data_IF_456174308021
#
_entry.id   IF_456174308021
#
_cell.length_a   1.000
_cell.length_b   1.000
_cell.length_c   1.000
_cell.angle_alpha   90.00
_cell.angle_beta   90.00
_cell.angle_gamma   90.00
#
_symmetry.space_group_name_H-M   'P 1'
#
loop_
_entity.id
_entity.type
_entity.pdbx_description
1 polymer ?
#
# COMPACT_ATOMS: atom_id res chain seq x y z
N UNK A 1 -1.68 -22.54 5.59
CA UNK A 1 -2.21 -22.48 6.57
C UNK A 1 -2.09 -22.01 7.64
N UNK A 2 -0.92 -21.48 8.38
CA UNK A 2 -0.61 -20.71 9.40
C UNK A 2 -1.21 -19.07 9.06
N UNK A 3 -1.10 -18.46 8.21
CA UNK A 3 -1.58 -16.86 7.89
C UNK A 3 -2.92 -16.99 7.53
N UNK A 4 -3.59 -18.21 7.24
CA UNK A 4 -5.13 -18.19 7.63
C UNK A 4 -5.59 -17.69 8.81
N UNK A 5 -5.03 -18.65 9.41
CA UNK A 5 -5.33 -18.23 11.47
C UNK A 5 -5.50 -17.38 11.66
N UNK A 6 -4.24 -16.07 11.40
CA UNK A 6 -4.55 -14.96 11.44
C UNK A 6 -4.97 -13.73 11.04
N UNK A 7 -5.72 -14.35 9.95
CA UNK A 7 -7.12 -13.23 9.63
C UNK A 7 -8.08 -13.79 10.15
N UNK A 8 -8.54 -12.09 10.34
CA UNK A 8 -9.89 -12.18 11.59
C UNK A 8 -10.83 -12.64 10.55
N UNK A 9 -10.88 -12.45 9.46
CA UNK A 9 -12.15 -13.46 9.12
C UNK A 9 -12.22 -14.69 8.90
N UNK A 10 -11.63 -15.31 9.93
CA UNK A 10 -11.88 -16.82 9.14
C UNK A 10 -12.36 -17.05 11.05
N UNK A 11 -12.42 -16.28 12.36
CA UNK A 11 -12.95 -16.22 13.25
C UNK A 11 -13.93 -15.89 13.19
N UNK A 12 -14.43 -14.51 12.61
CA UNK A 12 -15.60 -14.12 12.76
C UNK A 12 -16.64 -14.62 12.03
N UNK A 13 -16.39 -15.70 10.34
CA UNK A 13 -16.71 -16.87 10.44
C UNK A 13 -17.47 -17.49 10.76
N UNK A 14 -16.06 -18.30 11.56
CA UNK A 14 -16.50 -19.51 12.42
C UNK A 14 -17.62 -18.86 13.53
N UNK A 15 -17.29 -17.89 14.24
CA UNK A 15 -18.59 -18.09 15.42
C UNK A 15 -19.61 -17.56 14.42
N UNK A 16 -19.80 -16.99 13.47
CA UNK A 16 -21.43 -16.75 12.52
C UNK A 16 -21.71 -18.14 12.98
N UNK A 17 -21.17 -18.68 11.26
CA UNK A 17 -21.28 -20.22 11.51
C UNK A 17 -22.46 -20.82 12.83
N UNK A 18 -21.18 -21.17 13.66
CA UNK A 18 -21.46 -21.94 15.08
C UNK A 18 -22.79 -21.57 15.60
N UNK A 19 -22.91 -20.28 15.35
CA UNK A 19 -23.85 -19.00 16.21
C UNK A 19 -25.23 -19.52 15.32
N UNK A 20 -24.99 -19.78 14.28
CA UNK A 20 -26.79 -19.72 13.16
C UNK A 20 -26.66 -21.73 13.19
N UNK A 21 -25.78 -22.53 13.74
CA UNK A 21 -26.18 -23.75 13.67
C UNK A 21 -26.47 -23.92 14.69
N UNK A 22 -26.62 -23.54 16.27
CA UNK A 22 -27.00 -23.46 17.18
C UNK A 22 -27.93 -22.87 17.91
N UNK A 23 -28.09 -21.68 17.18
CA UNK A 23 -29.44 -21.11 17.31
C UNK A 23 -30.69 -21.70 16.52
N UNK A 24 -30.42 -22.63 15.59
CA UNK A 24 -31.60 -23.46 15.18
C UNK A 24 -31.85 -24.36 15.57
N UNK A 25 -30.93 -24.94 16.88
CA UNK A 25 -31.16 -26.01 17.24
C UNK A 25 -32.74 -26.33 18.03
N UNK A 26 -33.46 -27.31 17.27
CA UNK A 26 -35.06 -26.95 18.36
C UNK A 26 -35.10 -27.52 19.99
N UNK A 27 -33.81 -27.76 20.56
CA UNK A 27 -34.23 -28.98 21.65
C UNK A 27 -34.01 -28.58 22.76
N UNK A 28 -33.03 -27.36 22.67
CA UNK A 28 -32.53 -27.44 24.29
C UNK A 28 -32.29 -25.58 24.25
N UNK A 29 -32.82 -24.75 25.27
CA UNK A 29 -32.71 -23.21 25.65
C UNK A 29 -31.74 -22.78 25.78
N UNK A 30 -30.60 -23.52 26.44
CA UNK A 30 -29.17 -23.24 26.76
C UNK A 30 -28.02 -23.39 25.26
N UNK A 31 -27.97 -23.82 24.42
CA UNK A 31 -27.69 -24.02 22.97
C UNK A 31 -27.91 -22.81 22.37
N UNK A 32 -29.59 -22.65 21.92
CA UNK A 32 -29.21 -21.14 21.42
C UNK A 32 -29.11 -19.73 22.06
N UNK A 33 -29.18 -19.59 23.49
CA UNK A 33 -28.42 -18.62 23.95
C UNK A 33 -26.94 -18.56 23.67
N UNK A 34 -25.97 -19.33 23.77
CA UNK A 34 -24.80 -19.74 23.25
C UNK A 34 -24.97 -18.91 21.55
N UNK A 35 -25.63 -19.62 21.20
CA UNK A 35 -25.59 -19.46 19.80
C UNK A 35 -25.80 -17.58 19.39
N UNK A 36 -26.60 -17.61 19.69
CA UNK A 36 -26.68 -15.86 19.37
C UNK A 36 -25.97 -15.44 20.28
N UNK A 37 -25.20 -15.65 21.21
CA UNK A 37 -24.25 -14.77 21.91
C UNK A 37 -23.07 -14.92 20.94
N UNK A 38 -22.50 -16.29 20.54
CA UNK A 38 -21.49 -16.25 19.02
C UNK A 38 -21.73 -15.67 17.74
N UNK A 39 -23.10 -15.35 17.41
CA UNK A 39 -23.61 -14.48 16.38
C UNK A 39 -23.24 -12.98 16.81
N UNK A 40 -23.71 -12.43 17.68
CA UNK A 40 -23.10 -11.22 18.28
C UNK A 40 -22.19 -11.05 18.92
N UNK A 41 -21.00 -11.91 18.90
CA UNK A 41 -19.77 -11.45 19.02
C UNK A 41 -19.16 -11.51 17.37
N UNK A 42 -19.36 -12.45 16.37
CA UNK A 42 -19.10 -12.16 15.41
C UNK A 42 -19.29 -11.48 14.98
N UNK A 43 -20.75 -11.23 14.47
CA UNK A 43 -20.90 -9.53 14.19
C UNK A 43 -20.15 -8.40 14.55
N UNK A 44 -20.40 -8.03 16.19
CA UNK A 44 -19.76 -7.15 16.87
C UNK A 44 -18.10 -6.88 16.13
N UNK A 45 -17.09 -7.96 16.14
CA UNK A 45 -16.16 -8.09 15.28
C UNK A 45 -15.85 -7.76 13.82
N UNK A 46 -16.46 -8.27 13.42
CA UNK A 46 -16.84 -7.52 11.79
C UNK A 46 -16.94 -5.92 11.78
N UNK A 47 -18.41 -5.50 12.59
CA UNK A 47 -18.59 -4.39 12.65
C UNK A 47 -17.79 -3.66 13.16
N UNK A 48 -16.40 -4.01 14.30
CA UNK A 48 -14.95 -3.06 14.63
C UNK A 48 -14.90 -3.21 13.45
N UNK A 49 -14.19 -4.37 13.24
CA UNK A 49 -12.46 -4.56 12.58
C UNK A 49 -13.41 -3.57 11.05
N UNK A 50 -14.49 -3.32 10.27
CA UNK A 50 -14.82 -2.86 9.52
C UNK A 50 -14.79 -1.18 9.62
N UNK A 51 -14.87 -1.01 10.55
CA UNK A 51 -15.14 0.73 11.07
C UNK A 51 -13.27 1.46 10.59
N UNK A 52 -13.30 2.25 9.63
CA UNK A 52 -12.24 2.71 9.01
C UNK A 52 -11.42 3.86 10.32
N UNK A 53 -11.70 3.92 11.48
CA UNK A 53 -11.08 4.10 12.85
C UNK A 53 -10.45 3.21 13.63
N UNK A 54 -11.22 1.97 13.00
CA UNK A 54 -10.48 1.14 14.25
C UNK A 54 -9.20 0.60 13.47
N UNK A 55 -9.33 0.33 11.66
CA UNK A 55 -8.11 0.04 11.03
C UNK A 55 -7.10 1.01 11.07
N UNK A 56 -7.56 2.43 10.48
CA UNK A 56 -6.34 3.19 11.35
C UNK A 56 -5.62 3.42 12.53
N UNK A 57 -6.19 3.14 13.61
CA UNK A 57 -5.67 2.72 14.80
C UNK A 57 -4.44 1.91 14.76
N UNK A 58 -4.94 0.62 14.14
CA UNK A 58 -4.27 -0.61 14.02
C UNK A 58 -3.04 -0.24 13.46
N UNK A 59 -3.29 0.27 12.47
CA UNK A 59 -2.30 0.73 11.03
C UNK A 59 -1.16 1.60 11.92
N UNK A 60 -1.59 2.62 12.82
CA UNK A 60 -1.10 3.83 13.40
C UNK A 60 0.06 3.25 14.64
N UNK A 61 -0.96 2.10 15.30
CA UNK A 61 0.39 1.40 16.11
C UNK A 61 1.55 0.60 15.35
N UNK A 62 1.16 0.00 14.60
CA UNK A 62 2.41 -0.49 13.39
C UNK A 62 3.69 0.51 13.26
N UNK A 63 3.20 1.88 12.46
CA UNK A 63 3.94 2.48 11.94
C UNK A 63 4.19 4.00 12.53
N UNK A 64 3.62 4.25 13.57
CA UNK A 64 4.55 5.00 14.97
C UNK A 64 5.23 5.20 15.04
N UNK A 65 6.27 3.27 14.96
CA UNK A 65 7.54 3.28 15.46
C UNK A 65 8.68 3.77 14.44
N UNK A 66 7.97 4.22 13.54
CA UNK A 66 9.25 4.19 12.13
C UNK A 66 8.60 6.21 12.01
N UNK A 67 9.55 6.90 12.57
CA UNK A 67 9.82 8.27 12.48
C UNK A 67 10.03 8.74 10.67
N UNK A 68 9.74 9.74 10.13
CA UNK A 68 10.47 10.28 9.20
C UNK A 68 11.95 10.44 9.50
N UNK A 69 12.83 9.72 8.40
CA UNK A 69 14.10 9.81 7.89
C UNK A 69 15.13 11.08 8.67
N UNK A 70 15.91 11.13 9.29
CA UNK A 70 16.93 12.56 9.87
C UNK A 70 17.40 12.65 8.44
N UNK A 71 18.01 13.77 9.06
CA UNK A 71 18.36 14.75 7.49
C UNK A 71 19.91 13.95 7.26
N UNK A 72 20.94 13.53 8.35
CA UNK A 72 22.09 12.94 8.33
C UNK A 72 22.11 11.93 7.24
N UNK A 73 20.89 10.86 7.61
CA UNK A 73 20.57 9.79 6.38
C UNK A 73 19.98 10.08 5.31
N UNK A 74 19.13 11.38 5.24
CA UNK A 74 19.10 11.94 3.63
C UNK A 74 20.06 12.66 2.96
N UNK A 75 21.31 12.91 3.60
CA UNK A 75 22.57 13.26 2.94
C UNK A 75 23.30 12.48 2.67
N UNK A 76 22.85 11.16 3.35
CA UNK A 76 23.82 9.75 3.28
C UNK A 76 23.47 8.96 1.88
N UNK A 77 22.11 9.09 1.41
CA UNK A 77 21.55 8.00 0.27
C UNK A 77 22.10 8.70 -0.82
N UNK A 78 22.53 7.81 -1.34
CA UNK A 78 22.60 7.83 -3.26
C UNK A 78 21.45 8.25 -3.87
N UNK A 79 20.24 7.51 -3.68
CA UNK A 79 19.70 7.12 -4.51
C UNK A 79 18.01 7.35 -3.65
N UNK A 80 17.24 7.78 -3.99
CA UNK A 80 15.51 7.90 -3.86
C UNK A 80 14.75 6.47 -4.61
N UNK A 81 14.09 5.85 -4.17
CA UNK A 81 13.20 5.18 -4.87
C UNK A 81 11.64 5.07 -4.61
N UNK A 82 10.85 5.31 -5.56
CA UNK A 82 9.70 5.65 -5.30
C UNK A 82 9.04 4.32 -6.05
N UNK A 83 8.32 3.43 -5.13
CA UNK A 83 7.46 2.67 -5.97
C UNK A 83 6.15 3.07 -6.11
N UNK A 84 5.40 2.13 -7.05
CA UNK A 84 4.59 2.48 -7.32
C UNK A 84 3.45 1.83 -6.57
N UNK A 85 1.61 2.37 -6.96
CA UNK A 85 0.75 2.41 -5.70
C UNK A 85 -0.57 2.34 -6.86
N UNK A 86 -0.33 2.11 -7.74
CA UNK A 86 -1.78 2.20 -8.30
C UNK A 86 -2.19 4.09 -9.17
N UNK A 87 -2.70 3.76 -10.44
CA UNK A 87 -3.02 5.08 -10.60
C UNK A 87 -4.51 4.44 -11.65
N UNK A 88 -5.09 6.20 -11.91
CA UNK A 88 -6.15 6.20 -12.51
C UNK A 88 -5.92 6.60 -14.02
N UNK A 89 -6.05 5.79 -15.25
CA UNK A 89 -5.98 6.09 -16.39
C UNK A 89 -7.06 7.54 -16.56
N UNK A 90 -6.75 8.08 -17.66
CA UNK A 90 -7.39 9.28 -18.20
C UNK A 90 -8.68 8.78 -19.18
N UNK A 91 -10.05 9.51 -19.09
CA UNK A 91 -11.19 9.32 -19.41
C UNK A 91 -12.55 9.44 -18.77
N UNK A 92 -13.56 9.23 -19.22
CA UNK A 92 -14.77 9.79 -18.57
C UNK A 92 -14.53 11.48 -18.03
N UNK A 93 -14.58 11.94 -17.21
CA UNK A 93 -13.99 13.28 -16.35
C UNK A 93 -12.76 13.47 -16.25
N UNK A 94 -11.58 12.45 -16.14
CA UNK A 94 -10.58 12.53 -15.62
C UNK A 94 -9.77 13.11 -17.29
N UNK A 95 -9.26 14.18 -17.19
CA UNK A 95 -8.49 14.63 -18.32
C UNK A 95 -7.02 13.90 -18.75
N UNK A 96 -6.65 13.75 -17.39
CA UNK A 96 -4.83 12.80 -17.54
C UNK A 96 -5.00 11.64 -16.48
N UNK A 97 -3.88 10.93 -16.83
CA UNK A 97 -3.51 10.25 -15.82
C UNK A 97 -3.50 10.30 -14.50
N UNK A 98 -3.66 10.11 -13.25
CA UNK A 98 -3.66 10.55 -12.37
C UNK A 98 -3.42 9.41 -10.96
N UNK A 99 -2.04 9.48 -9.99
CA UNK A 99 -1.92 8.61 -9.27
C UNK A 99 -3.16 8.38 -8.35
N UNK A 100 -3.17 7.48 -7.83
CA UNK A 100 -3.92 6.49 -7.36
C UNK A 100 -3.74 7.36 -4.99
N UNK A 101 -4.64 7.78 -4.32
CA UNK A 101 -4.04 8.43 -3.14
C UNK A 101 -2.97 7.96 -2.43
N UNK A 102 -2.69 6.52 -2.23
CA UNK A 102 -1.31 5.99 -1.86
C UNK A 102 -0.34 6.43 -2.55
N UNK A 103 -0.24 6.00 -3.65
CA UNK A 103 0.77 6.28 -4.61
C UNK A 103 1.06 7.40 -4.79
N UNK A 104 0.13 8.93 -4.92
CA UNK A 104 0.46 10.53 -4.77
C UNK A 104 1.47 10.86 -3.28
N UNK A 105 0.72 9.96 -1.95
CA UNK A 105 1.74 10.26 -1.31
C UNK A 105 3.01 9.94 -0.92
N UNK A 106 3.45 8.66 -1.62
CA UNK A 106 4.27 8.22 -1.86
C UNK A 106 5.35 8.95 -2.73
N UNK A 107 4.68 9.33 -3.76
CA UNK A 107 5.45 10.13 -5.14
C UNK A 107 5.77 11.57 -4.34
N UNK A 108 4.91 12.57 -3.53
CA UNK A 108 5.04 13.47 -3.13
C UNK A 108 6.19 13.68 -2.23
N UNK A 109 6.38 12.66 -1.24
CA UNK A 109 7.38 12.47 0.27
C UNK A 109 8.06 11.87 -0.32
N UNK A 110 8.51 11.18 -1.71
CA UNK A 110 9.54 10.77 -2.17
C UNK A 110 10.47 11.78 -3.01
N UNK A 111 9.71 12.77 -3.56
CA UNK A 111 10.07 13.79 -4.29
C UNK A 111 10.75 14.99 -3.52
N UNK A 112 9.78 15.09 -2.37
CA UNK A 112 10.01 16.04 -1.33
C UNK A 112 11.54 15.33 -0.58
N UNK A 113 11.68 14.01 -0.51
CA UNK A 113 13.16 13.57 -0.08
C UNK A 113 14.08 13.71 -1.02
N UNK A 114 13.99 13.84 -1.82
CA UNK A 114 15.08 13.70 -3.22
C UNK A 114 15.91 15.57 -3.19
N UNK A 115 14.38 16.48 -2.99
CA UNK A 115 14.79 17.42 -2.99
C UNK A 115 15.37 18.39 -1.95
N UNK A 116 15.11 17.88 -0.75
CA UNK A 116 15.41 18.21 0.38
C UNK A 116 16.87 17.19 0.96
N UNK A 117 17.25 16.38 0.55
CA UNK A 117 18.54 15.49 0.70
C UNK A 117 19.85 15.22 0.18
N UNK A 118 21.01 14.43 -0.05
CA UNK A 118 21.60 14.73 -1.08
C UNK A 118 22.43 13.36 -2.06
N UNK A 119 20.66 12.68 -2.45
CA UNK A 119 20.61 11.94 -3.07
C UNK A 119 20.75 12.05 -4.49
N UNK A 120 21.70 11.59 -5.56
CA UNK A 120 22.19 11.97 -7.19
C UNK A 120 21.00 11.33 -7.99
N UNK A 121 20.01 10.25 -7.42
CA UNK A 121 19.05 10.26 -8.49
C UNK A 121 17.62 9.93 -7.64
N UNK A 122 16.82 9.72 -8.58
CA UNK A 122 15.63 9.70 -7.89
C UNK A 122 15.00 8.83 -8.87
N UNK A 123 14.23 7.63 -8.38
CA UNK A 123 14.35 6.20 -9.29
C UNK A 123 12.24 5.99 -9.31
N UNK A 124 11.80 5.76 -10.41
CA UNK A 124 10.42 5.82 -10.16
C UNK A 124 10.18 4.63 -10.69
N UNK A 125 9.49 3.75 -10.02
CA UNK A 125 8.70 2.47 -10.31
C UNK A 125 7.61 2.11 -10.68
N UNK A 126 6.71 1.26 -11.49
CA UNK A 126 5.69 0.90 -11.91
C UNK A 126 5.49 0.78 -13.50
N UNK A 127 4.69 -0.30 -13.59
CA UNK A 127 4.13 -1.24 -14.77
C UNK A 127 2.97 -0.24 -15.62
N UNK A 128 2.62 -0.60 -16.37
CA UNK A 128 0.96 -0.23 -17.24
C UNK A 128 -0.35 -1.21 -16.80
N UNK A 129 -0.97 -0.11 -16.68
CA UNK A 129 -2.25 -1.03 -15.69
C UNK A 129 -2.84 -1.99 -17.06
N UNK A 130 -2.46 -1.24 -18.37
CA UNK A 130 -3.09 -1.96 -19.53
C UNK A 130 -1.63 -1.61 -20.46
N UNK A 131 -2.25 -2.65 -21.85
CA UNK A 131 -0.83 -2.88 -22.49
C UNK A 131 -0.95 -1.56 -23.40
N UNK A 132 -1.71 -0.79 -23.80
CA UNK A 132 -2.03 0.23 -24.70
C UNK A 132 -1.85 1.94 -23.75
N UNK A 133 -1.45 1.93 -22.29
CA UNK A 133 -1.64 2.88 -21.47
C UNK A 133 0.07 3.43 -21.50
N UNK A 134 0.08 4.75 -20.62
CA UNK A 134 0.77 4.94 -20.02
C UNK A 134 1.77 3.99 -18.49
N UNK A 135 2.65 4.13 -18.36
CA UNK A 135 2.86 3.40 -16.84
C UNK A 135 2.93 4.07 -16.35
N UNK A 136 2.69 3.84 -14.88
CA UNK A 136 2.35 4.63 -13.56
C UNK A 136 3.99 5.25 -13.62
N UNK A 137 5.08 4.63 -13.84
CA UNK A 137 6.40 5.32 -13.48
C UNK A 137 7.02 6.71 -14.48
N UNK A 138 6.20 6.83 -15.81
CA UNK A 138 6.42 7.74 -16.28
C UNK A 138 5.43 8.90 -15.98
N UNK A 139 4.62 8.61 -15.60
CA UNK A 139 3.44 9.59 -14.76
C UNK A 139 4.16 10.68 -14.06
N UNK A 140 4.75 9.47 -13.08
CA UNK A 140 5.61 9.80 -11.73
C UNK A 140 6.78 10.78 -12.22
N UNK A 141 7.39 10.42 -13.59
CA UNK A 141 8.07 11.87 -13.93
C UNK A 141 7.65 12.69 -14.40
N UNK A 142 6.65 12.63 -15.54
CA UNK A 142 6.30 14.08 -15.68
C UNK A 142 6.00 14.86 -14.54
N UNK A 143 5.27 14.16 -13.61
CA UNK A 143 4.91 14.90 -12.38
C UNK A 143 6.26 15.57 -11.51
N UNK A 144 7.25 14.96 -11.77
CA UNK A 144 8.54 14.91 -10.95
C UNK A 144 9.14 16.11 -11.57
N UNK A 145 9.16 16.20 -12.77
CA UNK A 145 9.83 17.19 -13.51
C UNK A 145 8.80 18.66 -13.50
N UNK A 146 7.68 18.19 -13.51
CA UNK A 146 6.83 19.54 -13.15
C UNK A 146 7.07 20.19 -12.29
N UNK A 147 7.06 19.65 -10.78
CA UNK A 147 7.68 20.27 -9.64
C UNK A 147 9.24 20.44 -9.46
N UNK A 148 10.11 20.58 -10.71
CA UNK A 148 11.53 20.88 -11.03
C UNK A 148 12.17 19.76 -10.34
N UNK A 149 12.07 18.70 -10.53
CA UNK A 149 13.58 17.32 -10.40
C UNK A 149 14.31 17.78 -11.71
N UNK A 150 15.05 17.91 -12.29
CA UNK A 150 15.88 17.46 -13.34
C UNK A 150 15.89 16.26 -13.99
N UNK A 151 15.46 16.59 -15.74
CA UNK A 151 15.07 15.09 -15.78
C UNK A 151 15.88 14.41 -15.94
N UNK A 152 17.49 14.72 -16.02
CA UNK A 152 18.68 13.61 -16.12
C UNK A 152 18.89 13.05 -14.89
N UNK A 153 18.42 13.65 -13.81
CA UNK A 153 18.79 13.07 -12.38
C UNK A 153 17.36 11.86 -12.24
N UNK A 154 16.43 11.81 -13.19
CA UNK A 154 15.30 10.32 -13.57
C UNK A 154 15.41 9.56 -13.64
N UNK A 155 15.39 8.36 -12.99
CA UNK A 155 15.48 7.21 -13.43
C UNK A 155 14.04 6.83 -13.30
N UNK A 156 13.51 5.47 -14.53
CA UNK A 156 12.38 5.37 -14.65
C UNK A 156 12.22 3.78 -15.02
N UNK A 157 11.52 3.13 -14.07
CA UNK A 157 11.79 1.06 -14.83
C UNK A 157 9.95 1.24 -14.97
N UNK A 158 9.43 0.50 -15.63
CA UNK A 158 8.41 0.31 -16.04
C UNK A 158 7.87 -0.75 -16.85
N UNK A 159 8.86 -2.05 -16.63
CA UNK A 159 8.08 -3.41 -17.00
C UNK A 159 7.66 -4.29 -15.46
N UNK A 160 7.80 -3.87 -14.60
CA UNK A 160 7.26 -4.59 -13.25
C UNK A 160 5.76 -4.25 -13.59
N UNK A 161 5.07 -5.55 -12.74
CA UNK A 161 3.93 -6.03 -12.95
C UNK A 161 3.51 -6.43 -11.87
N UNK A 162 4.05 -6.45 -10.68
CA UNK A 162 4.50 -6.50 -8.91
C UNK A 162 5.34 -6.18 -8.35
N UNK A 163 5.01 -5.87 -7.19
CA UNK A 163 6.37 -5.80 -6.20
C UNK A 163 7.13 -6.41 -5.94
N UNK A 164 7.71 -7.51 -6.34
CA UNK A 164 8.71 -8.33 -6.52
C UNK A 164 9.56 -8.04 -7.52
N UNK A 165 9.01 -7.75 -8.68
CA UNK A 165 9.68 -7.50 -10.48
C UNK A 165 10.09 -6.24 -10.29
N UNK A 166 9.16 -5.34 -8.85
CA UNK A 166 9.76 -3.92 -8.84
C UNK A 166 11.06 -3.54 -8.82
N UNK A 167 11.43 -4.61 -7.22
CA UNK A 167 13.15 -4.32 -6.83
C UNK A 167 13.96 -5.23 -8.13
N UNK A 168 14.00 -6.08 -8.51
CA UNK A 168 14.42 -7.25 -9.46
C UNK A 168 15.23 -6.11 -10.52
N UNK A 169 13.94 -5.53 -11.30
CA UNK A 169 13.96 -4.78 -12.52
C UNK A 169 14.73 -3.20 -12.02
N UNK A 170 14.47 -2.35 -11.03
CA UNK A 170 15.13 -1.57 -10.59
C UNK A 170 16.40 -1.84 -10.08
N UNK A 171 16.95 -3.38 -9.65
CA UNK A 171 18.37 -3.32 -9.40
C UNK A 171 19.07 -3.25 -10.52
N UNK A 172 18.32 -3.92 -11.88
CA UNK A 172 19.24 -3.90 -13.18
C UNK A 172 19.64 -2.02 -13.72
N UNK A 173 18.72 -1.32 -13.04
CA UNK A 173 19.08 0.05 -13.19
C UNK A 173 20.03 0.55 -13.08
N UNK A 174 20.38 0.52 -11.68
CA UNK A 174 20.32 1.57 -10.42
C UNK A 174 21.88 1.34 -10.85
N UNK A 175 22.76 2.59 -10.79
CA UNK A 175 24.54 2.58 -10.74
C UNK A 175 24.98 2.14 -9.61
N UNK A 176 25.95 2.05 -9.31
CA UNK A 176 26.48 1.40 -8.26
C UNK A 176 26.83 2.76 -7.25
N UNK A 177 26.43 2.56 -5.91
CA UNK A 177 26.32 3.50 -5.38
C UNK A 177 27.53 3.62 -4.80
N UNK A 178 27.46 5.32 -4.24
CA UNK A 178 29.05 5.96 -3.68
C UNK A 178 28.95 5.11 -2.17
N UNK A 179 29.44 3.88 -1.32
CA UNK A 179 29.69 4.13 -0.39
C UNK A 179 30.27 5.16 0.21
N UNK A 180 29.61 6.18 0.92
CA UNK A 180 29.29 7.44 1.55
C UNK A 180 29.63 6.87 2.89
#
# INVERSE_FOLDING_TARGET
>A
MLKSLATPIIWILTFLMLGLILSRGKGRRGYQRVGWWAVLMGASMLATLSLRPVGDLLAYSLESRYGPPSQELLESVDFVVVLGGGMYLSGGLRAENELQGPAYSRWYHGVQTFKDGGADLIAFCGGRPRENSESEANVMKAMAIYMGVPEDRILVETRSRNTMENVACLAELLPAGKAR
#
